data_IF_595353460116
#
_entry.id   IF_595353460116
#
_cell.length_a   1.000
_cell.length_b   1.000
_cell.length_c   1.000
_cell.angle_alpha   90.00
_cell.angle_beta   90.00
_cell.angle_gamma   90.00
#
_symmetry.space_group_name_H-M   'P 1'
#
loop_
_entity.id
_entity.type
_entity.pdbx_description
1 polymer ?
#
# COMPACT_ATOMS: atom_id res chain seq x y z
N UNK A 1 -16.02 10.12 4.12
CA UNK A 1 -14.69 10.54 4.66
C UNK A 1 -13.60 9.54 4.69
N UNK A 2 -12.84 9.61 3.96
CA UNK A 2 -11.74 8.77 3.67
C UNK A 2 -10.64 9.58 4.01
N UNK A 3 -9.47 9.21 5.23
CA UNK A 3 -8.24 9.89 5.93
C UNK A 3 -7.57 8.86 5.58
N UNK A 4 -6.17 9.36 5.72
CA UNK A 4 -4.90 8.32 5.66
C UNK A 4 -4.05 9.38 6.84
N UNK A 5 -3.97 8.31 8.04
CA UNK A 5 -2.95 8.44 8.98
C UNK A 5 -1.69 7.68 8.40
N UNK A 6 -0.76 8.58 8.86
CA UNK A 6 0.77 7.68 8.94
C UNK A 6 1.93 8.18 9.62
N UNK A 7 2.57 7.65 9.74
CA UNK A 7 4.22 8.04 10.38
C UNK A 7 5.31 7.17 10.40
N UNK A 8 6.30 7.85 9.49
CA UNK A 8 7.46 7.60 9.40
C UNK A 8 8.59 6.76 11.17
N UNK A 9 9.24 5.65 10.48
CA UNK A 9 9.56 5.52 11.58
C UNK A 9 11.39 4.83 11.46
N UNK A 10 12.26 5.87 11.58
CA UNK A 10 13.34 5.94 11.01
C UNK A 10 14.81 5.37 11.69
N UNK A 11 15.64 5.27 11.63
CA UNK A 11 16.81 5.38 12.05
C UNK A 11 17.72 6.32 11.59
N UNK A 12 17.23 7.69 12.33
CA UNK A 12 18.11 8.79 11.83
C UNK A 12 19.41 9.03 11.77
N UNK A 13 20.32 8.18 12.92
CA UNK A 13 21.38 8.03 12.68
C UNK A 13 22.53 7.57 11.56
N UNK A 14 21.30 6.10 11.47
CA UNK A 14 21.62 5.45 10.15
C UNK A 14 21.84 5.99 9.07
N UNK A 15 20.77 6.53 8.63
CA UNK A 15 20.14 7.07 7.90
C UNK A 15 20.93 8.50 7.04
N UNK A 16 21.60 9.47 8.48
CA UNK A 16 22.64 10.73 8.44
C UNK A 16 24.24 9.90 7.90
N UNK A 17 24.51 9.30 8.41
CA UNK A 17 25.69 8.21 8.16
C UNK A 17 25.85 7.82 6.88
N UNK A 18 24.83 7.58 6.12
CA UNK A 18 25.09 7.09 4.82
C UNK A 18 25.19 8.05 3.74
N UNK A 19 25.50 7.96 2.59
CA UNK A 19 25.96 8.54 1.29
C UNK A 19 24.90 8.87 0.69
N UNK A 20 24.55 8.76 -0.15
CA UNK A 20 23.29 8.98 -1.42
C UNK A 20 23.09 8.14 -2.06
N UNK A 21 24.34 7.49 -2.80
CA UNK A 21 24.51 5.83 -2.80
C UNK A 21 24.08 4.53 -2.02
N UNK A 22 24.70 4.74 -0.72
CA UNK A 22 23.89 3.66 0.00
C UNK A 22 22.55 3.89 0.43
N UNK A 23 22.23 4.80 0.82
CA UNK A 23 21.13 5.54 0.71
C UNK A 23 19.93 4.52 -0.57
N UNK A 24 20.41 5.03 -1.90
CA UNK A 24 19.44 4.72 -2.73
C UNK A 24 19.19 2.80 -2.81
N UNK A 25 20.80 2.17 -2.63
CA UNK A 25 20.99 0.90 -2.42
C UNK A 25 20.25 0.06 -1.01
N UNK A 26 20.28 0.82 -0.66
CA UNK A 26 19.82 -0.17 1.23
C UNK A 26 17.96 -0.14 1.54
N UNK A 27 17.47 1.54 0.95
CA UNK A 27 16.35 1.86 0.72
C UNK A 27 15.54 1.89 -0.23
N UNK A 28 14.95 1.12 -0.56
CA UNK A 28 14.01 1.14 -1.79
C UNK A 28 12.56 1.53 -1.43
N UNK A 29 11.88 1.99 -0.40
CA UNK A 29 11.02 2.04 0.89
C UNK A 29 11.10 2.76 2.32
N UNK A 30 10.42 3.70 2.74
CA UNK A 30 10.43 4.05 4.22
C UNK A 30 9.61 3.48 4.64
N UNK A 31 10.06 2.87 5.71
CA UNK A 31 9.24 2.02 7.19
C UNK A 31 8.45 3.05 7.75
N UNK A 32 7.20 2.58 8.63
CA UNK A 32 7.16 3.41 9.42
C UNK A 32 5.50 2.35 9.36
N UNK A 33 4.43 3.54 10.07
CA UNK A 33 2.96 2.85 10.20
C UNK A 33 1.73 3.82 9.60
N UNK A 34 0.98 3.11 9.56
CA UNK A 34 -0.30 3.95 8.53
C UNK A 34 -1.49 3.13 8.49
N UNK A 35 -2.53 3.90 9.03
CA UNK A 35 -3.46 3.50 8.97
C UNK A 35 -4.76 4.43 7.72
N UNK A 36 -5.73 3.52 6.64
CA UNK A 36 -6.50 4.05 5.90
C UNK A 36 -7.45 3.29 6.59
N UNK A 37 -8.79 5.16 6.75
CA UNK A 37 -9.68 5.49 7.51
C UNK A 37 -10.72 5.49 6.18
N UNK A 38 -12.20 4.29 6.26
CA UNK A 38 -13.04 4.17 5.26
C UNK A 38 -14.12 4.57 6.37
N UNK A 39 -14.39 5.73 6.74
CA UNK A 39 -15.62 6.39 6.85
C UNK A 39 -15.71 5.37 8.64
N UNK A 40 -14.90 5.24 9.24
CA UNK A 40 -14.72 4.67 10.96
C UNK A 40 -14.55 2.91 10.60
N UNK A 41 -13.66 2.43 9.20
CA UNK A 41 -13.80 1.13 9.09
C UNK A 41 -11.96 1.71 8.68
N UNK A 42 -11.17 0.44 9.59
CA UNK A 42 -9.74 0.78 9.27
C UNK A 42 -8.83 -0.29 8.77
N UNK A 43 -7.97 0.12 7.80
CA UNK A 43 -6.93 -1.15 7.47
C UNK A 43 -5.83 -0.25 7.96
N UNK A 44 -4.84 -1.30 8.31
CA UNK A 44 -3.48 -0.84 8.90
C UNK A 44 -3.82 -0.56 10.29
N UNK A 45 -2.76 0.17 10.49
CA UNK A 45 -2.76 1.11 12.50
C UNK A 45 -1.81 1.92 12.44
N UNK A 46 -2.48 2.64 13.31
CA UNK A 46 -1.79 3.82 13.58
C UNK A 46 -1.22 3.92 15.63
N UNK A 47 -0.34 4.87 15.39
CA UNK A 47 0.01 5.28 16.88
C UNK A 47 -0.10 6.46 17.65
N UNK A 48 -0.86 6.90 18.37
CA UNK A 48 -0.93 7.74 19.08
C UNK A 48 0.01 8.44 19.73
N UNK A 49 0.76 7.80 20.41
CA UNK A 49 1.83 7.89 21.30
C UNK A 49 2.91 8.57 21.02
N UNK A 50 4.19 8.86 22.18
CA UNK A 50 5.61 9.03 21.89
C UNK A 50 6.02 7.52 21.51
N UNK A 51 6.87 7.51 20.16
CA UNK A 51 7.40 6.48 19.90
C UNK A 51 8.95 6.80 20.61
N UNK A 52 9.11 6.16 21.79
CA UNK A 52 10.12 5.67 22.90
C UNK A 52 11.49 4.70 22.23
N UNK A 53 12.58 5.12 22.37
CA UNK A 53 14.25 4.89 22.07
C UNK A 53 13.60 3.26 21.78
N UNK A 54 13.24 2.39 23.32
CA UNK A 54 13.49 1.01 23.63
C UNK A 54 11.89 0.68 22.73
N UNK A 55 10.98 0.94 22.10
CA UNK A 55 10.14 0.66 20.71
C UNK A 55 10.56 0.72 19.69
N UNK A 56 11.31 1.46 19.28
CA UNK A 56 12.28 1.65 17.98
C UNK A 56 13.33 0.34 18.15
N UNK A 57 13.89 -0.09 19.60
CA UNK A 57 15.02 -0.77 19.41
C UNK A 57 14.81 -2.58 19.34
N UNK A 58 13.33 -2.44 19.70
CA UNK A 58 13.13 -3.99 19.40
C UNK A 58 11.76 -3.94 18.02
N UNK A 59 11.67 -2.86 17.41
CA UNK A 59 11.34 -2.84 15.70
C UNK A 59 9.96 -2.62 16.22
N UNK A 60 9.37 -2.19 17.08
CA UNK A 60 8.34 -2.10 17.03
C UNK A 60 8.03 -1.00 16.05
N UNK A 61 6.85 -1.18 15.18
CA UNK A 61 6.04 0.31 14.02
C UNK A 61 7.25 0.54 12.77
N UNK A 62 8.01 -0.65 12.72
CA UNK A 62 8.56 -0.44 11.19
C UNK A 62 8.26 -1.37 10.58
N UNK A 63 6.96 -2.25 10.58
CA UNK A 63 6.20 -3.55 9.95
C UNK A 63 5.69 -3.28 7.98
N UNK A 64 5.37 -1.62 7.65
CA UNK A 64 5.09 -1.07 7.06
C UNK A 64 5.89 -0.20 5.90
N UNK A 65 6.10 -0.57 4.72
CA UNK A 65 6.75 0.30 3.82
C UNK A 65 5.82 1.61 3.17
N UNK A 66 5.32 2.81 4.27
CA UNK A 66 4.64 4.11 4.00
C UNK A 66 5.01 4.12 2.48
N UNK A 67 6.49 4.13 2.08
CA UNK A 67 6.34 4.87 0.53
C UNK A 67 5.93 3.97 -0.50
N UNK A 68 5.68 2.99 -0.43
CA UNK A 68 4.73 2.00 -1.24
C UNK A 68 3.58 1.84 -1.02
N UNK A 69 2.72 2.21 0.24
CA UNK A 69 1.63 2.25 0.15
C UNK A 69 1.03 3.21 -0.58
N UNK A 70 1.62 4.62 -0.76
CA UNK A 70 1.25 6.02 -1.11
C UNK A 70 1.59 5.41 -2.43
N UNK A 71 2.65 5.12 -2.99
CA UNK A 71 2.89 4.42 -4.62
C UNK A 71 1.63 3.64 -4.86
N UNK A 72 1.33 2.82 -4.09
CA UNK A 72 -0.33 1.89 -4.53
C UNK A 72 -1.19 2.49 -4.19
N UNK A 73 -1.52 3.53 -3.77
CA UNK A 73 -2.97 4.92 -3.43
C UNK A 73 -3.11 5.79 -4.49
N UNK A 74 -1.70 6.25 -5.13
CA UNK A 74 -1.80 6.90 -6.25
C UNK A 74 -1.95 6.18 -7.28
N UNK A 75 -1.61 4.68 -7.64
CA UNK A 75 -1.67 4.04 -8.46
C UNK A 75 -3.60 3.80 -8.82
N UNK A 76 -3.62 3.35 -7.94
CA UNK A 76 -5.44 3.16 -7.67
C UNK A 76 -6.02 3.98 -8.02
N UNK A 77 -5.92 5.38 -7.24
CA UNK A 77 -6.41 6.41 -7.71
C UNK A 77 -6.46 6.81 -9.38
N UNK A 78 -5.26 6.92 -9.95
CA UNK A 78 -5.19 6.80 -11.42
C UNK A 78 -5.71 6.21 -12.04
N UNK A 79 -5.67 4.63 -11.58
CA UNK A 79 -6.77 3.75 -12.81
C UNK A 79 -8.00 3.64 -12.15
N UNK A 80 -8.82 4.06 -10.96
CA UNK A 80 -10.01 4.42 -10.75
C UNK A 80 -10.57 5.96 -11.55
N UNK A 81 -9.62 6.30 -12.26
CA UNK A 81 -10.04 7.42 -13.69
C UNK A 81 -10.70 6.84 -14.98
N UNK A 82 -9.90 5.47 -15.34
CA UNK A 82 -10.24 4.77 -16.54
C UNK A 82 -10.67 3.62 -16.23
N UNK A 83 -10.56 3.41 -15.19
CA UNK A 83 -11.40 2.09 -14.68
C UNK A 83 -12.68 2.26 -13.53
N UNK A 84 -13.68 1.43 -13.42
CA UNK A 84 -14.64 1.43 -12.72
C UNK A 84 -14.04 0.15 -11.59
N UNK A 85 -13.09 -0.63 -11.56
CA UNK A 85 -12.73 -2.04 -10.35
C UNK A 85 -11.04 -1.44 -10.54
N UNK A 86 -10.30 -1.48 -9.44
CA UNK A 86 -9.17 -1.53 -8.69
C UNK A 86 -8.76 -2.17 -7.38
N UNK A 87 -8.33 -3.31 -7.37
CA UNK A 87 -7.92 -3.94 -6.57
C UNK A 87 -6.04 -4.28 -5.97
N UNK A 88 -5.99 -4.03 -4.85
CA UNK A 88 -4.44 -4.13 -4.54
C UNK A 88 -4.03 -4.79 -3.19
N UNK A 89 -3.27 -5.31 -3.16
CA UNK A 89 -3.10 -5.81 -1.95
C UNK A 89 -2.22 -5.27 -0.75
N UNK A 90 -2.97 -5.05 0.44
CA UNK A 90 -1.99 -5.41 2.55
C UNK A 90 -0.29 -5.55 1.83
N UNK A 91 0.29 -4.34 2.03
CA UNK A 91 1.73 -5.26 2.13
C UNK A 91 2.21 -6.22 3.30
N UNK A 92 2.70 -7.11 2.57
CA UNK A 92 2.69 -8.62 3.96
C UNK A 92 1.48 -9.59 4.23
N UNK A 93 0.47 -9.09 3.64
CA UNK A 93 -0.67 -9.61 4.14
C UNK A 93 -1.55 -10.55 3.17
N UNK A 94 -2.05 -11.33 3.13
CA UNK A 94 -2.74 -12.17 2.05
C UNK A 94 -4.08 -11.15 2.24
N UNK A 95 -4.64 -9.67 2.20
CA UNK A 95 -5.38 -9.12 2.39
C UNK A 95 -5.41 -8.09 1.07
N UNK A 96 -6.90 -7.53 0.52
CA UNK A 96 -6.67 -7.25 -0.43
C UNK A 96 -8.02 -5.99 -0.49
N UNK A 97 -7.56 -4.80 -0.67
CA UNK A 97 -8.63 -3.98 -0.90
C UNK A 97 -9.13 -4.14 -2.02
N UNK A 98 -10.62 -3.69 -1.97
CA UNK A 98 -11.32 -4.00 -3.42
C UNK A 98 -12.26 -2.15 -4.03
N UNK A 99 -11.92 -1.67 -4.88
CA UNK A 99 -12.44 -0.44 -4.68
C UNK A 99 -13.47 -0.81 -6.14
N UNK A 100 -14.63 -0.94 -6.08
CA UNK A 100 -15.35 -0.45 -7.23
C UNK A 100 -16.14 0.73 -7.14
N UNK A 101 -15.78 1.77 -8.59
CA UNK A 101 -16.46 3.07 -9.00
C UNK A 101 -17.48 3.18 -9.73
N UNK A 102 -18.60 3.92 -8.91
CA UNK A 102 -19.94 4.23 -10.19
C UNK A 102 -19.89 5.64 -9.80
N UNK A 103 -19.92 6.37 -10.21
CA UNK A 103 -20.02 7.54 -11.11
C UNK A 103 -18.99 8.26 -10.17
N UNK A 104 -19.15 9.08 -9.67
CA UNK A 104 -18.13 9.03 -8.16
C UNK A 104 -18.38 8.50 -6.78
N UNK A 105 -19.25 7.74 -6.89
CA UNK A 105 -19.15 6.97 -5.61
C UNK A 105 -18.08 5.52 -5.98
N UNK A 106 -17.34 5.19 -4.52
CA UNK A 106 -16.25 3.92 -4.28
C UNK A 106 -17.28 3.13 -3.60
N UNK A 107 -17.58 2.28 -3.66
CA UNK A 107 -17.66 1.12 -2.74
C UNK A 107 -16.32 0.81 -2.72
N UNK A 108 -15.55 0.10 -1.17
CA UNK A 108 -14.74 -0.21 -0.35
C UNK A 108 -15.27 -1.77 -0.11
N UNK A 109 -14.54 -3.03 -0.20
CA UNK A 109 -14.46 -3.90 0.50
C UNK A 109 -12.91 -4.37 1.05
N UNK A 110 -12.67 -4.77 2.05
CA UNK A 110 -11.81 -5.79 2.60
C UNK A 110 -11.96 -7.32 2.13
N UNK A 111 -10.74 -8.02 1.39
CA UNK A 111 -11.21 -9.14 0.72
C UNK A 111 -10.18 -9.92 1.44
N UNK A 112 -9.99 -11.03 2.19
CA UNK A 112 -8.99 -11.84 2.65
C UNK A 112 -8.95 -12.90 1.41
N UNK A 113 -7.82 -13.46 0.99
CA UNK A 113 -7.29 -14.77 0.54
C UNK A 113 -7.62 -15.96 0.82
N UNK A 114 -8.22 -16.69 0.67
CA UNK A 114 -8.48 -18.08 1.38
C UNK A 114 -7.44 -19.06 0.14
N UNK A 115 -6.12 -19.41 1.35
CA UNK A 115 -5.76 -20.69 0.71
C UNK A 115 -6.15 -21.73 0.79
N UNK A 116 -6.49 -22.51 -0.33
CA UNK A 116 -6.65 -24.00 -0.12
C UNK A 116 -5.72 -25.06 0.34
N UNK A 117 -5.57 -24.96 1.32
CA UNK A 117 -4.77 -26.00 1.73
C UNK A 117 -4.48 -27.57 0.64
N UNK A 118 -3.50 -27.72 0.19
CA UNK A 118 -3.71 -28.73 -0.83
C UNK A 118 -2.88 -29.84 0.47
N UNK A 119 -3.25 -30.86 0.33
CA UNK A 119 -2.39 -31.70 1.34
C UNK A 119 -1.48 -32.61 0.85
N UNK A 120 -0.64 -31.96 1.52
CA UNK A 120 0.41 -32.58 0.67
C UNK A 120 1.83 -31.28 0.17
N UNK A 121 1.36 -30.18 0.28
CA UNK A 121 2.27 -29.17 -0.31
C UNK A 121 2.56 -28.33 1.52
N UNK A 122 3.56 -27.90 1.36
CA UNK A 122 4.25 -27.02 2.17
C UNK A 122 3.78 -25.93 2.14
N UNK A 123 3.50 -24.89 3.23
CA UNK A 123 3.13 -23.48 3.66
C UNK A 123 3.23 -22.90 2.23
N UNK A 124 2.26 -22.67 1.03
CA UNK A 124 2.38 -21.76 -0.02
C UNK A 124 2.69 -20.14 0.57
N UNK A 125 4.07 -20.21 0.83
CA UNK A 125 4.27 -18.59 0.88
C UNK A 125 3.67 -17.25 0.11
N UNK A 126 3.27 -16.75 0.59
CA UNK A 126 2.20 -15.67 0.26
C UNK A 126 2.17 -15.83 -1.94
N UNK A 127 1.19 -15.76 -2.20
CA UNK A 127 1.06 -15.61 -3.86
C UNK A 127 2.03 -14.25 -4.11
N UNK A 128 2.61 -14.38 -5.22
CA UNK A 128 3.53 -13.27 -5.61
C UNK A 128 2.99 -12.84 -6.79
N UNK A 129 2.02 -12.35 -6.15
CA UNK A 129 0.47 -11.89 -7.41
C UNK A 129 0.76 -10.25 -7.81
N UNK A 130 0.63 -9.71 -8.53
CA UNK A 130 0.56 -8.34 -9.14
C UNK A 130 -0.09 -7.43 -7.60
N UNK A 131 0.49 -6.46 -7.01
CA UNK A 131 0.23 -6.25 -5.51
C UNK A 131 -1.01 -5.03 -6.19
N UNK A 132 -1.20 -5.16 -7.46
CA UNK A 132 -2.27 -4.32 -8.10
C UNK A 132 -2.86 -5.01 -9.46
N UNK A 133 -4.35 -4.60 -9.57
CA UNK A 133 -5.09 -5.07 -10.84
C UNK A 133 -6.55 -4.58 -11.11
N UNK A 134 -6.82 -4.61 -11.92
CA UNK A 134 -7.90 -3.84 -12.70
C UNK A 134 -9.30 -4.72 -12.91
N UNK A 135 -9.36 -6.15 -12.77
CA UNK A 135 -9.75 -6.90 -12.49
C UNK A 135 -9.75 -7.89 -11.37
N UNK A 136 -10.79 -8.94 -11.07
CA UNK A 136 -10.50 -9.93 -10.19
C UNK A 136 -9.40 -10.62 -10.15
N UNK A 137 -8.90 -11.06 -9.50
CA UNK A 137 -7.53 -12.14 -9.61
C UNK A 137 -7.91 -13.06 -9.77
N UNK A 138 -7.46 -14.04 -11.13
CA UNK A 138 -6.93 -15.49 -11.33
C UNK A 138 -5.56 -15.83 -11.54
N UNK A 139 -5.58 -16.58 -10.87
CA UNK A 139 -4.37 -17.99 -10.39
C UNK A 139 -3.86 -18.68 -11.63
N UNK A 140 -2.75 -18.71 -12.10
CA UNK A 140 -1.99 -20.26 -12.97
C UNK A 140 -2.16 -21.10 -12.36
N UNK A 141 -2.62 -22.62 -12.96
CA UNK A 141 -2.47 -23.39 -12.41
C UNK A 141 -1.97 -24.60 -13.88
N UNK A 142 -0.41 -24.78 -12.97
CA UNK A 142 -0.21 -25.73 -14.31
C UNK A 142 -0.36 -27.34 -13.88
N UNK A 143 -0.90 -28.13 -14.86
CA UNK A 143 -1.01 -29.20 -14.79
C UNK A 143 -0.25 -30.45 -14.78
N UNK A 144 0.13 -31.58 -14.36
CA UNK A 144 1.57 -32.47 -14.44
C UNK A 144 2.03 -32.71 -16.03
N UNK A 145 0.54 -32.60 -16.85
CA UNK A 145 0.20 -32.85 -18.10
C UNK A 145 1.22 -31.65 -18.90
N UNK A 146 1.71 -30.36 -18.58
CA UNK A 146 2.19 -29.17 -18.93
C UNK A 146 1.08 -27.69 -19.42
N UNK A 147 -0.11 -28.44 -19.08
CA UNK A 147 -1.07 -27.72 -19.27
C UNK A 147 -1.43 -26.63 -18.59
N UNK A 148 -2.07 -25.50 -18.86
CA UNK A 148 -1.77 -24.00 -17.90
C UNK A 148 -3.60 -23.53 -18.32
N UNK A 149 -3.83 -23.31 -17.02
CA UNK A 149 -5.65 -22.50 -17.01
C UNK A 149 -5.38 -22.24 -16.08
N UNK A 150 -6.34 -21.03 -15.68
CA UNK A 150 -6.46 -19.92 -15.18
C UNK A 150 -7.58 -20.05 -14.61
N UNK A 151 -8.08 -20.23 -12.91
CA UNK A 151 -8.86 -20.18 -11.46
C UNK A 151 -8.99 -18.89 -11.21
N UNK A 152 -10.10 -18.68 -10.76
CA UNK A 152 -10.60 -17.15 -9.87
C UNK A 152 -10.24 -17.74 -8.57
N UNK A 153 -9.15 -16.78 -8.13
CA UNK A 153 -8.60 -16.71 -6.84
C UNK A 153 -9.87 -16.73 -5.83
N UNK A 154 -10.39 -17.47 -4.98
CA UNK A 154 -11.35 -17.39 -3.98
C UNK A 154 -11.11 -16.32 -2.44
N UNK A 155 -12.06 -15.27 -2.60
CA UNK A 155 -11.71 -14.35 -1.72
C UNK A 155 -12.97 -14.62 -0.78
N UNK A 156 -12.40 -13.81 0.60
CA UNK A 156 -13.89 -14.24 1.35
C UNK A 156 -13.77 -12.82 2.16
N UNK A 157 -14.89 -12.08 2.49
CA UNK A 157 -15.18 -10.85 2.87
C UNK A 157 -14.67 -10.86 4.82
N UNK A 158 -14.01 -9.96 4.80
CA UNK A 158 -13.28 -9.66 6.28
C UNK A 158 -13.92 -9.19 7.53
N UNK A 159 -13.83 -9.05 8.26
CA UNK A 159 -14.61 -8.14 9.26
C UNK A 159 -15.02 -6.49 9.53
N UNK A 160 -14.24 -6.03 8.36
CA UNK A 160 -14.73 -4.75 7.80
C UNK A 160 -15.48 -4.66 6.76
N UNK A 161 -16.44 -3.33 7.26
CA UNK A 161 -17.40 -2.97 6.98
C UNK A 161 -17.66 -2.65 5.55
N UNK A 162 -18.54 -2.60 4.95
CA UNK A 162 -18.66 -2.02 3.08
C UNK A 162 -19.08 -0.83 3.49
N UNK A 163 -17.88 0.02 2.63
CA UNK A 163 -17.89 1.44 3.00
C UNK A 163 -18.15 1.93 1.45
N UNK A 164 -18.90 3.20 1.83
CA UNK A 164 -19.26 3.95 0.05
C UNK A 164 -17.99 5.54 0.50
N UNK A 165 -17.35 6.01 -0.33
CA UNK A 165 -16.69 7.47 -0.13
C UNK A 165 -16.99 7.65 -1.51
N UNK A 166 -16.51 9.33 -1.84
CA UNK A 166 -16.29 9.73 -2.92
C UNK A 166 -15.22 9.47 -3.73
N UNK A 167 -15.21 9.44 -5.15
CA UNK A 167 -13.85 9.51 -5.75
C UNK A 167 -13.23 10.99 -5.67
N UNK A 168 -14.02 11.94 -5.63
CA UNK A 168 -13.37 13.04 -5.18
C UNK A 168 -12.43 12.97 -3.80
N UNK A 169 -13.15 12.76 -2.66
CA UNK A 169 -12.63 12.27 -1.99
C UNK A 169 -11.13 11.54 -1.21
N UNK A 170 -11.54 10.24 -2.02
CA UNK A 170 -9.98 9.36 -2.07
C UNK A 170 -8.96 9.96 -2.78
N UNK A 171 -8.98 10.69 -4.04
CA UNK A 171 -7.82 11.07 -4.96
C UNK A 171 -7.79 12.42 -3.90
N UNK A 172 -8.40 13.58 -3.44
CA UNK A 172 -7.99 14.80 -2.65
C UNK A 172 -7.17 14.01 -1.55
N UNK A 173 -7.47 13.12 -0.54
CA UNK A 173 -6.66 12.96 0.26
C UNK A 173 -5.64 12.34 0.25
N UNK A 174 -5.59 11.54 -1.10
CA UNK A 174 -4.09 10.59 -1.33
C UNK A 174 -3.20 11.62 -1.94
N UNK A 175 -3.76 12.66 -2.75
CA UNK A 175 -2.77 14.17 -3.33
C UNK A 175 -2.45 14.95 -1.87
N UNK A 176 -3.46 15.23 -1.22
CA UNK A 176 -2.73 16.12 -0.08
C UNK A 176 -1.92 15.08 1.03
N UNK A 177 -1.60 13.89 1.39
CA UNK A 177 -1.34 13.47 2.24
C UNK A 177 0.37 12.68 1.84
N UNK A 178 0.29 12.37 0.18
CA UNK A 178 1.07 12.41 -0.45
C UNK A 178 2.21 13.20 -0.50
N UNK A 179 1.51 14.62 -0.75
CA UNK A 179 2.25 16.27 -0.91
C UNK A 179 2.79 16.81 1.07
N UNK A 180 2.24 15.94 1.78
CA UNK A 180 2.76 15.91 3.13
C UNK A 180 3.85 15.16 3.60
N UNK A 181 3.42 13.75 2.92
CA UNK A 181 4.60 12.85 2.96
C UNK A 181 6.35 13.48 1.99
N UNK A 182 5.92 13.36 0.89
CA UNK A 182 7.04 14.39 0.06
C UNK A 182 7.70 15.77 0.67
N UNK A 183 6.98 16.55 1.36
CA UNK A 183 7.61 17.27 2.18
C UNK A 183 8.61 16.80 3.41
N UNK A 184 7.78 16.62 4.29
CA UNK A 184 8.17 15.31 5.30
C UNK A 184 9.66 15.01 4.80
N UNK A 185 9.48 13.74 4.41
CA UNK A 185 11.10 13.55 3.76
C UNK A 185 11.95 14.27 3.40
N UNK A 186 11.59 15.52 2.01
CA UNK A 186 12.87 16.00 1.79
C UNK A 186 13.42 17.48 3.29
N UNK A 187 12.25 17.38 3.58
CA UNK A 187 12.45 18.04 5.39
C UNK A 187 13.66 17.06 6.12
N UNK A 188 13.38 15.79 5.90
CA UNK A 188 14.21 15.12 7.15
C UNK A 188 15.29 14.67 6.24
N UNK A 189 15.54 14.75 5.25
CA UNK A 189 16.83 14.00 4.25
C UNK A 189 17.40 15.46 3.29
N UNK A 190 17.29 16.46 3.48
CA UNK A 190 18.04 17.60 2.42
C UNK A 190 18.85 17.18 1.51
N UNK A 191 20.12 16.60 2.05
CA UNK A 191 21.16 15.90 1.06
C UNK A 191 20.56 14.73 0.36
N UNK A 192 19.66 14.16 0.35
CA UNK A 192 18.95 12.96 -0.18
C UNK A 192 18.15 13.13 -1.18
N UNK A 193 17.65 14.76 -1.69
CA UNK A 193 16.52 14.77 -2.09
C UNK A 193 16.77 14.41 -3.48
N UNK A 194 18.01 14.11 -4.48
CA UNK A 194 17.90 13.39 -5.56
C UNK A 194 17.94 12.13 -5.44
N UNK A 195 17.72 10.82 -4.51
CA UNK A 195 17.84 10.22 -4.22
C UNK A 195 16.59 9.56 -5.48
N UNK A 196 16.72 8.07 -5.67
CA UNK A 196 15.64 7.51 -6.43
C UNK A 196 14.45 7.33 -6.36
N UNK A 197 14.29 7.14 -4.75
CA UNK A 197 12.79 7.02 -3.85
C UNK A 197 12.21 8.47 -4.01
N UNK A 198 13.10 9.39 -3.48
CA UNK A 198 12.15 10.96 -3.34
C UNK A 198 11.56 10.99 -4.93
N UNK A 199 12.65 11.23 -5.56
CA UNK A 199 12.40 11.28 -7.31
C UNK A 199 10.84 10.57 -7.86
N UNK A 200 11.22 9.16 -7.72
CA UNK A 200 9.91 8.20 -7.93
C UNK A 200 8.79 8.69 -7.69
N UNK A 201 8.62 9.09 -5.86
CA UNK A 201 7.63 9.34 -5.36
C UNK A 201 7.03 10.73 -5.84
N UNK A 202 7.79 12.01 -6.02
CA UNK A 202 7.48 13.30 -6.87
C UNK A 202 7.22 12.93 -7.91
N UNK A 203 7.44 12.08 -8.83
CA UNK A 203 6.95 11.85 -10.19
C UNK A 203 5.30 11.11 -10.18
N UNK A 204 5.23 9.82 -8.98
CA UNK A 204 3.97 9.54 -8.72
C UNK A 204 3.08 10.41 -8.32
N UNK A 205 3.21 11.44 -7.29
CA UNK A 205 2.63 12.38 -6.91
C UNK A 205 1.96 13.25 -8.38
N UNK A 206 3.01 14.28 -9.10
CA UNK A 206 2.63 14.82 -10.37
C UNK A 206 1.83 14.40 -11.58
N UNK A 207 1.77 12.84 -11.09
CA UNK A 207 0.92 12.14 -12.34
C UNK A 207 -0.23 12.02 -11.69
N UNK A 208 -1.11 12.55 -10.43
CA UNK A 208 -1.97 12.75 -10.24
C UNK A 208 -2.84 14.03 -10.81
N UNK A 209 -3.12 13.71 -11.95
CA UNK A 209 -4.69 14.40 -12.37
C UNK A 209 -5.70 15.05 -11.54
N UNK A 210 -5.55 16.59 -11.53
CA UNK A 210 -6.82 17.23 -11.05
C UNK A 210 -8.16 16.84 -11.94
N UNK A 211 -8.85 16.50 -10.99
CA UNK A 211 -10.40 16.26 -11.39
C UNK A 211 -10.83 17.53 -11.84
#
# INVERSE_FOLDING_TARGET
MFEIKYRLVLDMNEINSMSLEEFDKEYDDLEGIIELNFNGSKIGETFEGEITEEMYEVGCFQDEWVTLWFRNLIKAAKLLVSNNYVMFSEIEAPVWIELTKSNNLIKVRELREVYHKIEGMEDIDCVSGPLMDTKPIKEEVVLKSGEIFFRDVKMEETSFKENFITATEFQQEIKNKSNMLLTEIKEMFPDKIKSKLIKTLEESINSIKDI
#
